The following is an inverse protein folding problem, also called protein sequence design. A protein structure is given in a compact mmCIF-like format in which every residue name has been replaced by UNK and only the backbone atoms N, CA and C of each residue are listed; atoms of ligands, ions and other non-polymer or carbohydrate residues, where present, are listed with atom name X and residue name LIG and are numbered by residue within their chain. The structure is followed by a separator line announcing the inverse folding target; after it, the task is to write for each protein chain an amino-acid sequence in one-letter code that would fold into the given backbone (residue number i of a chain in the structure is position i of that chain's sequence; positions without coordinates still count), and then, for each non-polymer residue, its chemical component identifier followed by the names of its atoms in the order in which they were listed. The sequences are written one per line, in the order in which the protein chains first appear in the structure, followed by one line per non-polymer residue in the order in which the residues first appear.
data_IF_279808074233
#
_entry.id   IF_279808074233
#
_cell.length_a   1.000
_cell.length_b   1.000
_cell.length_c   1.000
_cell.angle_alpha   90.00
_cell.angle_beta   90.00
_cell.angle_gamma   90.00
#
_symmetry.space_group_name_H-M   'P 1'
#
loop_
_entity.id
_entity.type
_entity.pdbx_description
1 polymer ?
#
# COMPACT_ATOMS: atom_id res chain seq x y z
N UNK A 1 -22.48 9.59 9.51
CA UNK A 1 -21.17 10.35 9.73
C UNK A 1 -21.94 11.54 11.06
N UNK A 2 -20.77 11.37 11.90
CA UNK A 2 -20.71 12.62 13.26
C UNK A 2 -20.97 14.18 12.17
N UNK A 3 -21.90 14.56 12.97
CA UNK A 3 -21.81 15.96 13.03
C UNK A 3 -20.41 17.01 13.73
N UNK A 4 -19.75 17.78 12.80
CA UNK A 4 -18.81 18.53 13.93
C UNK A 4 -19.17 18.79 15.15
N UNK A 5 -20.15 19.36 14.97
CA UNK A 5 -20.48 19.67 16.77
C UNK A 5 -21.07 19.28 17.72
N UNK A 6 -21.30 17.95 17.13
CA UNK A 6 -21.82 17.56 17.99
C UNK A 6 -20.33 16.11 18.52
N UNK A 7 -19.43 15.92 17.33
CA UNK A 7 -17.89 15.60 17.96
C UNK A 7 -17.00 16.08 18.74
N UNK A 8 -17.23 18.03 18.36
CA UNK A 8 -16.81 18.98 19.37
C UNK A 8 -17.04 18.70 20.84
N UNK A 9 -18.36 18.26 21.32
CA UNK A 9 -19.02 18.50 22.48
C UNK A 9 -18.16 17.05 23.17
N UNK A 10 -18.14 16.03 22.73
CA UNK A 10 -18.15 15.18 22.71
C UNK A 10 -17.08 14.34 23.40
N UNK A 11 -15.89 15.17 22.09
CA UNK A 11 -14.14 14.80 22.60
C UNK A 11 -14.45 16.06 24.01
N UNK A 12 -14.59 17.30 24.10
CA UNK A 12 -14.48 17.95 25.31
C UNK A 12 -14.76 17.28 26.67
N UNK A 13 -16.28 16.76 26.80
CA UNK A 13 -16.43 15.56 27.64
C UNK A 13 -15.55 14.55 28.06
N UNK A 14 -14.91 14.06 27.49
CA UNK A 14 -14.06 12.78 26.98
C UNK A 14 -12.61 13.50 27.61
N UNK A 15 -11.87 14.52 26.78
CA UNK A 15 -11.00 15.06 27.16
C UNK A 15 -11.05 15.46 28.68
N UNK A 16 -12.22 16.08 28.87
CA UNK A 16 -11.97 16.24 30.51
C UNK A 16 -12.13 15.61 31.57
N UNK A 17 -13.07 14.28 31.26
CA UNK A 17 -12.62 13.26 32.39
C UNK A 17 -10.68 12.63 32.10
N UNK A 18 -10.27 12.90 31.17
CA UNK A 18 -8.79 12.06 30.88
C UNK A 18 -8.05 12.84 31.36
N UNK A 19 -8.15 14.45 31.31
CA UNK A 19 -7.03 14.99 31.92
C UNK A 19 -7.28 15.69 33.24
N UNK A 20 -8.58 15.47 33.78
CA UNK A 20 -9.30 16.05 34.79
C UNK A 20 -9.75 17.36 35.34
N UNK A 21 -9.67 18.37 33.70
CA UNK A 21 -9.79 19.50 33.73
C UNK A 21 -10.58 20.28 32.70
N UNK A 22 -11.40 21.08 32.92
CA UNK A 22 -12.13 21.38 32.00
C UNK A 22 -11.70 21.64 30.17
N UNK A 23 -12.12 21.07 29.44
CA UNK A 23 -11.25 21.32 28.12
C UNK A 23 -12.06 21.45 27.26
N UNK A 24 -11.66 23.07 26.66
CA UNK A 24 -12.08 23.72 25.17
C UNK A 24 -11.63 22.82 23.87
N UNK A 25 -12.65 22.39 22.93
CA UNK A 25 -11.94 21.47 21.54
C UNK A 25 -12.31 23.22 20.80
N UNK A 26 -10.94 23.62 19.57
CA UNK A 26 -11.44 24.18 18.70
C UNK A 26 -10.35 24.03 17.53
N UNK A 27 -10.38 24.23 16.54
CA UNK A 27 -10.02 24.04 14.89
C UNK A 27 -9.85 22.46 14.55
N UNK A 28 -11.28 21.77 14.99
CA UNK A 28 -11.39 20.47 14.43
C UNK A 28 -11.74 20.65 12.96
N UNK A 29 -10.81 20.00 12.21
CA UNK A 29 -10.69 19.64 11.26
C UNK A 29 -10.48 18.42 10.20
N UNK A 30 -11.52 17.79 9.33
CA UNK A 30 -11.45 16.33 9.24
C UNK A 30 -10.21 16.28 7.87
N UNK A 31 -8.78 15.22 8.33
CA UNK A 31 -7.99 15.19 7.16
C UNK A 31 -8.37 14.39 6.25
N UNK A 32 -8.11 14.35 4.99
CA UNK A 32 -8.54 13.30 3.90
C UNK A 32 -7.60 12.72 4.27
N UNK A 33 -7.93 11.08 4.15
CA UNK A 33 -6.92 9.94 4.34
C UNK A 33 -7.83 8.75 5.00
N UNK A 34 -7.40 7.75 4.79
CA UNK A 34 -7.71 6.33 5.40
C UNK A 34 -8.87 6.25 4.57
N UNK A 35 -8.80 4.72 4.46
CA UNK A 35 -10.24 3.96 3.24
C UNK A 35 -11.03 3.37 4.45
N UNK A 36 -11.10 3.19 5.49
CA UNK A 36 -11.80 2.61 6.31
C UNK A 36 -11.25 3.11 8.09
N UNK A 37 -11.21 4.35 8.59
CA UNK A 37 -11.32 5.87 9.76
C UNK A 37 -11.50 7.08 8.91
N UNK A 38 -12.37 7.84 10.08
CA UNK A 38 -12.02 8.88 10.05
C UNK A 38 -11.14 9.44 11.09
N UNK A 39 -10.05 10.08 10.41
CA UNK A 39 -9.35 11.01 11.16
C UNK A 39 -9.17 12.84 11.16
N UNK A 40 -9.02 13.16 12.11
CA UNK A 40 -9.57 14.43 12.55
C UNK A 40 -8.52 15.36 13.27
N UNK A 41 -7.91 15.81 12.68
CA UNK A 41 -6.64 16.90 13.71
C UNK A 41 -8.17 17.95 14.50
N UNK A 42 -7.60 18.28 15.64
CA UNK A 42 -8.34 19.57 16.51
C UNK A 42 -6.80 20.26 17.59
N UNK A 43 -7.62 21.09 18.32
CA UNK A 43 -6.71 21.45 19.43
C UNK A 43 -7.42 21.29 20.27
N UNK A 44 -7.23 20.82 21.85
CA UNK A 44 -7.27 20.97 23.12
C UNK A 44 -6.99 21.96 23.99
N UNK A 45 -7.36 22.72 24.55
CA UNK A 45 -7.21 23.83 25.15
C UNK A 45 -7.71 23.38 26.47
N UNK A 46 -6.60 23.17 27.58
CA UNK A 46 -6.43 22.51 28.89
C UNK A 46 -5.92 23.41 30.08
N UNK A 47 -6.88 23.83 31.21
CA UNK A 47 -6.07 24.98 31.90
C UNK A 47 -5.11 26.25 31.37
N UNK A 48 -5.76 26.56 30.45
CA UNK A 48 -5.08 28.25 29.31
C UNK A 48 -3.87 27.20 28.37
N UNK A 49 -3.00 25.81 28.51
CA UNK A 49 -2.38 25.54 27.91
C UNK A 49 -2.92 24.86 26.64
N UNK A 50 -2.31 24.84 25.28
CA UNK A 50 -3.04 23.73 24.08
C UNK A 50 -2.34 22.85 23.76
N UNK A 51 -2.68 21.77 23.22
CA UNK A 51 -2.16 20.97 22.85
C UNK A 51 -2.95 20.28 21.21
N UNK A 52 -2.28 20.05 20.21
CA UNK A 52 -2.33 19.58 18.97
C UNK A 52 -2.79 18.02 19.13
N UNK A 53 -3.95 17.69 18.93
CA UNK A 53 -4.19 16.06 18.54
C UNK A 53 -4.18 15.57 17.95
N UNK A 54 -4.59 14.46 17.56
CA UNK A 54 -5.03 13.54 16.40
C UNK A 54 -6.08 12.85 16.90
N UNK A 55 -7.48 12.65 16.21
CA UNK A 55 -8.67 11.48 16.30
C UNK A 55 -8.50 10.73 15.34
N UNK A 56 -8.59 9.43 15.18
CA UNK A 56 -8.71 8.30 14.69
C UNK A 56 -9.81 7.35 14.81
N UNK A 57 -10.69 7.81 14.48
CA UNK A 57 -11.92 6.87 14.64
C UNK A 57 -13.01 6.31 13.43
N UNK A 58 -13.03 5.04 13.98
CA UNK A 58 -13.46 4.16 13.17
C UNK A 58 -15.12 3.72 13.10
N UNK A 59 -15.90 4.26 12.70
CA UNK A 59 -17.91 3.46 12.54
C UNK A 59 -17.72 2.29 12.24
N UNK A 60 -18.18 1.48 12.56
CA UNK A 60 -18.30 0.10 12.12
C UNK A 60 -18.21 -0.99 12.88
N UNK A 61 -17.55 -1.83 11.93
CA UNK A 61 -17.49 -3.32 12.45
C UNK A 61 -16.00 -3.05 13.28
N UNK A 62 -16.38 -3.80 14.67
CA UNK A 62 -15.50 -4.14 16.40
C UNK A 62 -14.51 -4.91 15.81
N UNK A 63 -14.56 -5.70 14.49
CA UNK A 63 -13.73 -6.87 14.04
C UNK A 63 -13.14 -6.33 13.08
N UNK A 64 -12.67 -5.65 12.22
CA UNK A 64 -12.10 -5.30 11.65
C UNK A 64 -10.09 -4.88 12.34
N UNK A 65 -9.38 -5.07 10.97
CA UNK A 65 -7.83 -5.01 11.25
C UNK A 65 -7.56 -4.06 13.12
N UNK A 66 -7.01 -5.17 13.80
CA UNK A 66 -6.53 -4.50 14.86
C UNK A 66 -7.55 -3.47 15.70
N UNK A 67 -8.32 -3.65 16.08
CA UNK A 67 -9.60 -2.76 16.30
C UNK A 67 -8.77 -1.69 17.64
N UNK A 68 -8.83 -1.00 17.53
CA UNK A 68 -8.02 0.47 18.11
C UNK A 68 -7.55 0.51 19.65
N UNK A 69 -8.07 -0.24 20.44
CA UNK A 69 -7.49 -0.87 21.29
C UNK A 69 -6.42 -2.00 22.06
N UNK A 70 -6.54 -2.83 20.45
CA UNK A 70 -5.40 -3.81 20.63
C UNK A 70 -4.21 -2.67 19.74
N UNK A 71 -4.12 -1.94 18.85
CA UNK A 71 -3.13 -0.99 18.39
C UNK A 71 -2.96 -0.01 19.35
N UNK A 72 -3.38 0.29 20.40
CA UNK A 72 -2.73 1.39 21.10
C UNK A 72 -1.97 0.60 22.19
N UNK A 73 -2.12 -0.62 22.79
CA UNK A 73 -1.05 -1.56 23.25
C UNK A 73 0.19 -1.36 22.53
N UNK A 74 -0.39 -2.11 21.35
CA UNK A 74 1.28 -1.65 20.35
C UNK A 74 2.07 -0.46 19.98
N UNK A 75 1.03 0.52 20.52
CA UNK A 75 1.92 2.19 20.03
C UNK A 75 2.52 2.34 21.59
N UNK A 76 1.66 2.04 22.79
CA UNK A 76 2.32 1.96 23.95
C UNK A 76 4.24 1.13 24.22
N UNK A 77 4.20 -0.16 23.42
CA UNK A 77 4.98 -1.02 23.82
C UNK A 77 6.25 -0.51 22.77
N UNK A 78 5.93 0.33 21.55
CA UNK A 78 6.62 0.65 20.50
C UNK A 78 7.44 1.68 21.48
N UNK A 79 6.62 2.79 21.85
CA UNK A 79 6.91 3.64 22.72
C UNK A 79 8.10 2.93 23.92
N UNK A 80 7.66 2.87 24.34
CA UNK A 80 8.74 1.70 25.93
C UNK A 80 9.68 1.28 25.00
N UNK A 81 9.86 0.88 23.56
CA UNK A 81 11.37 0.22 22.92
C UNK A 81 11.86 1.31 22.46
N UNK A 82 11.09 2.30 22.77
CA UNK A 82 12.07 3.86 22.35
C UNK A 82 12.42 3.47 20.60
N UNK A 83 10.88 3.70 20.08
CA UNK A 83 10.83 3.54 18.79
C UNK A 83 10.08 5.28 18.61
N UNK A 84 10.11 6.03 17.64
CA UNK A 84 9.26 7.11 17.84
C UNK A 84 8.09 7.28 16.92
N UNK A 85 7.22 7.08 17.87
CA UNK A 85 5.58 7.37 17.76
C UNK A 85 4.70 8.43 18.47
N UNK A 86 3.55 8.68 18.13
CA UNK A 86 2.72 9.47 18.44
C UNK A 86 1.87 9.20 19.93
N UNK A 87 2.60 10.38 21.01
CA UNK A 87 2.21 9.81 22.25
C UNK A 87 0.51 9.48 22.25
N UNK A 88 0.43 8.30 23.33
CA UNK A 88 -1.38 8.05 22.99
C UNK A 88 -1.74 8.83 24.46
N UNK A 89 -2.80 9.40 24.06
CA UNK A 89 -3.31 10.22 25.22
C UNK A 89 -4.81 9.46 25.39
N UNK A 90 -5.45 8.64 24.70
CA UNK A 90 -6.41 8.25 25.08
C UNK A 90 -6.93 6.87 23.85
N UNK A 91 -8.29 6.36 24.61
CA UNK A 91 -8.17 5.21 23.16
C UNK A 91 -9.63 4.43 23.78
N UNK A 92 -10.25 4.23 23.18
CA UNK A 92 -11.69 3.37 23.35
C UNK A 92 -11.99 2.54 22.37
N UNK A 93 -13.09 1.09 22.74
CA UNK A 93 -13.52 0.38 21.58
C UNK A 93 -14.93 0.88 21.06
N UNK A 94 -16.02 0.14 20.50
CA UNK A 94 -16.81 0.64 19.84
C UNK A 94 -17.94 1.25 20.74
N UNK A 95 -18.14 0.85 21.87
CA UNK A 95 -19.73 1.06 23.19
C UNK A 95 -18.97 3.00 23.27
N UNK A 96 -18.02 3.65 22.84
CA UNK A 96 -17.00 5.12 23.63
C UNK A 96 -18.40 5.93 23.48
N UNK A 97 -17.47 7.21 23.99
CA UNK A 97 -18.49 8.39 24.00
C UNK A 97 -18.21 9.07 22.95
N UNK A 98 -17.95 8.33 22.05
CA UNK A 98 -17.38 8.81 20.61
C UNK A 98 -18.69 7.75 19.56
N UNK A 99 -19.16 7.05 20.18
CA UNK A 99 -19.75 6.42 18.98
C UNK A 99 -19.48 5.47 18.12
N UNK A 100 -18.12 4.92 18.23
CA UNK A 100 -17.02 4.33 17.69
C UNK A 100 -16.19 4.22 18.48
N UNK A 101 -15.69 3.05 17.99
CA UNK A 101 -13.52 2.90 18.11
C UNK A 101 -12.82 3.82 17.82
N UNK A 102 -12.09 4.51 18.90
CA UNK A 102 -11.52 5.53 18.30
C UNK A 102 -9.37 5.77 19.38
N UNK A 103 -9.34 6.29 18.64
CA UNK A 103 -7.31 6.29 19.28
C UNK A 103 -7.04 8.07 19.06
N UNK A 104 -6.58 8.23 20.23
CA UNK A 104 -6.76 10.07 20.66
C UNK A 104 -4.89 10.08 20.22
N UNK A 105 -3.64 10.29 19.72
CA UNK A 105 -2.42 10.85 19.57
C UNK A 105 -2.39 12.33 19.51
N UNK A 106 -0.91 12.84 20.56
CA UNK A 106 -0.51 13.75 20.11
C UNK A 106 -0.21 14.26 18.23
N UNK A 107 -0.59 15.16 17.90
CA UNK A 107 -0.11 15.61 16.76
C UNK A 107 1.41 16.17 16.44
N UNK A 108 1.88 15.21 15.60
CA UNK A 108 3.02 15.05 15.17
C UNK A 108 3.70 16.38 13.95
N UNK A 109 4.09 17.08 13.79
CA UNK A 109 4.87 18.39 13.43
C UNK A 109 6.06 17.02 12.11
N UNK A 110 5.63 17.33 10.83
CA UNK A 110 6.20 16.61 9.65
C UNK A 110 5.50 16.87 8.32
N UNK A 111 6.41 15.66 7.39
CA UNK A 111 5.42 15.03 6.21
C UNK A 111 5.20 14.16 6.06
N UNK A 112 4.36 13.51 5.66
CA UNK A 112 3.66 12.11 5.37
C UNK A 112 3.57 11.94 3.86
N UNK A 113 3.47 12.55 3.16
CA UNK A 113 3.43 12.93 1.27
C UNK A 113 4.56 11.99 0.56
N UNK A 114 5.22 10.98 0.39
CA UNK A 114 6.62 10.64 -0.14
C UNK A 114 7.11 11.18 -1.92
N UNK A 115 5.94 11.76 -2.08
CA UNK A 115 6.27 12.63 -3.35
C UNK A 115 6.78 13.70 -2.64
N UNK A 116 6.66 14.37 -1.58
CA UNK A 116 7.02 15.47 -1.51
C UNK A 116 8.62 15.21 -0.77
N UNK A 117 8.36 14.04 0.14
CA UNK A 117 9.95 13.62 0.83
C UNK A 117 11.25 13.29 -0.22
N UNK A 118 10.66 12.57 -0.87
CA UNK A 118 11.55 12.11 -2.28
C UNK A 118 11.83 12.89 -3.05
N UNK A 119 11.24 14.62 -3.14
CA UNK A 119 11.77 15.55 -4.08
C UNK A 119 11.48 16.64 -3.96
N UNK A 120 11.18 17.01 -2.72
CA UNK A 120 11.37 18.53 -2.50
C UNK A 120 12.55 18.66 -1.52
N UNK A 121 13.50 19.78 -2.20
CA UNK A 121 14.56 19.85 -1.78
C UNK A 121 14.47 20.37 -0.26
N UNK A 122 13.72 20.60 0.44
CA UNK A 122 13.78 20.85 2.11
C UNK A 122 13.85 19.74 2.74
N UNK A 123 13.64 18.42 2.07
CA UNK A 123 13.69 17.29 2.75
C UNK A 123 15.46 16.78 2.42
N UNK A 124 16.29 17.31 1.57
CA UNK A 124 17.13 16.61 0.84
C UNK A 124 18.05 16.38 2.26
N UNK A 125 18.11 17.17 3.32
CA UNK A 125 19.26 16.55 4.14
C UNK A 125 18.56 15.38 5.26
N UNK A 126 17.39 15.72 5.28
CA UNK A 126 16.26 14.20 5.99
C UNK A 126 16.67 12.83 5.09
N UNK A 127 16.91 13.35 3.48
CA UNK A 127 16.95 11.91 2.42
C UNK A 127 18.50 11.20 2.99
N UNK A 128 19.57 12.48 3.61
CA UNK A 128 21.04 11.53 3.41
C UNK A 128 20.64 10.54 4.79
N UNK A 129 21.48 9.30 4.89
CA UNK A 129 21.16 8.48 6.06
C UNK A 129 20.00 8.25 6.30
N UNK A 130 18.83 8.39 5.52
CA UNK A 130 17.37 7.93 5.75
C UNK A 130 17.18 6.40 5.96
N UNK A 131 17.91 5.27 4.71
CA UNK A 131 17.52 4.00 4.54
C UNK A 131 18.59 3.57 6.23
N UNK A 132 19.24 4.00 6.66
CA UNK A 132 20.23 3.58 7.95
C UNK A 132 19.25 3.61 8.95
N UNK A 133 18.88 4.95 9.21
CA UNK A 133 17.62 5.33 10.73
C UNK A 133 16.08 4.35 10.24
N UNK A 134 16.15 3.72 9.29
CA UNK A 134 15.12 2.76 9.23
C UNK A 134 14.99 1.21 9.50
N UNK A 135 16.83 1.67 9.20
CA UNK A 135 17.04 0.22 9.34
C UNK A 135 17.26 -0.29 10.64
N UNK A 136 17.63 1.22 11.60
CA UNK A 136 17.60 0.80 13.38
C UNK A 136 16.03 0.93 14.05
N UNK A 137 14.74 1.72 13.06
CA UNK A 137 14.10 1.62 13.69
C UNK A 137 13.28 0.51 13.80
N UNK A 138 13.42 -0.04 12.51
CA UNK A 138 13.07 -1.58 12.41
C UNK A 138 13.53 -2.58 13.43
N UNK A 139 14.76 -2.39 13.81
CA UNK A 139 15.69 -3.56 14.61
C UNK A 139 14.98 -2.87 15.73
N UNK A 140 14.46 -1.45 16.76
CA UNK A 140 13.69 -1.15 17.50
C UNK A 140 12.66 -1.97 17.78
N UNK A 141 11.76 -1.48 16.46
CA UNK A 141 10.44 -2.83 16.70
C UNK A 141 10.54 -3.71 17.00
N UNK A 142 11.23 -4.95 15.73
CA UNK A 142 11.87 -6.34 16.32
C UNK A 142 11.71 -6.48 17.59
N UNK A 143 12.83 -6.13 18.61
CA UNK A 143 13.03 -5.87 20.07
C UNK A 143 11.99 -6.03 21.18
N UNK A 144 10.69 -5.42 20.14
CA UNK A 144 9.73 -5.28 21.69
C UNK A 144 9.15 -6.77 22.07
N UNK A 145 9.25 -6.88 23.26
CA UNK A 145 8.64 -8.55 23.96
C UNK A 145 7.50 -8.73 23.35
N UNK A 146 7.10 -9.86 22.63
CA UNK A 146 6.14 -10.57 22.10
C UNK A 146 4.87 -10.87 23.49
N UNK A 147 5.44 -10.86 24.63
CA UNK A 147 4.70 -11.31 25.51
C UNK A 147 4.41 -9.72 26.07
N UNK A 148 4.49 -8.82 25.85
CA UNK A 148 3.83 -7.45 25.91
C UNK A 148 2.96 -6.63 24.93
N UNK A 149 2.43 -7.67 24.31
CA UNK A 149 1.44 -7.49 23.05
C UNK A 149 0.43 -8.55 22.74
N UNK A 150 -0.16 -9.73 24.27
CA UNK A 150 -0.27 -10.65 23.36
C UNK A 150 -1.77 -10.75 22.67
N UNK A 151 -2.28 -9.64 22.28
CA UNK A 151 -3.38 -9.95 21.45
C UNK A 151 -3.06 -10.13 20.08
N UNK A 152 -1.86 -9.61 19.52
CA UNK A 152 -1.40 -9.70 18.48
C UNK A 152 -1.52 -10.95 17.72
N UNK A 153 -2.01 -11.35 16.34
CA UNK A 153 -1.83 -12.71 15.81
C UNK A 153 -0.46 -13.37 15.35
N UNK A 154 0.10 -14.23 15.87
CA UNK A 154 0.93 -14.99 15.29
C UNK A 154 1.01 -15.39 14.04
N UNK A 155 1.19 -14.93 12.53
CA UNK A 155 1.51 -15.69 11.87
C UNK A 155 2.84 -16.34 11.35
N UNK A 156 2.17 -17.71 10.64
CA UNK A 156 3.68 -18.64 11.46
C UNK A 156 4.50 -18.51 10.07
N UNK A 157 5.71 -19.07 10.44
CA UNK A 157 7.34 -18.90 9.62
C UNK A 157 6.87 -18.77 8.35
N UNK A 158 7.19 -18.02 7.39
CA UNK A 158 6.87 -18.13 5.68
C UNK A 158 5.99 -17.96 4.89
N UNK A 159 4.20 -17.96 6.06
CA UNK A 159 3.09 -16.99 5.41
C UNK A 159 2.69 -17.59 4.27
N UNK A 160 3.45 -18.65 3.01
CA UNK A 160 3.38 -18.89 1.86
C UNK A 160 1.69 -19.22 1.69
N UNK A 161 1.17 -20.68 2.41
CA UNK A 161 -0.15 -20.80 3.16
C UNK A 161 -1.44 -20.02 3.49
N UNK A 162 -1.01 -19.06 3.64
CA UNK A 162 -1.84 -18.15 4.41
C UNK A 162 -2.42 -16.91 2.62
N UNK A 163 -1.26 -16.57 2.30
CA UNK A 163 -0.83 -15.90 1.15
C UNK A 163 -1.75 -16.42 0.21
N UNK A 164 -1.60 -17.98 -0.02
CA UNK A 164 -2.11 -19.18 -0.73
C UNK A 164 -3.71 -19.61 -0.79
N UNK A 165 -4.30 -19.05 0.23
CA UNK A 165 -5.68 -19.05 1.41
C UNK A 165 -6.05 -17.92 0.12
N UNK A 166 -5.65 -16.41 0.35
CA UNK A 166 -6.37 -15.52 0.49
C UNK A 166 -5.96 -14.82 -1.25
N UNK A 167 -5.44 -15.44 -2.10
CA UNK A 167 -5.53 -16.03 -3.41
C UNK A 167 -6.79 -16.59 -3.86
N UNK A 168 -6.95 -17.92 -3.21
CA UNK A 168 -7.93 -18.86 -3.79
C UNK A 168 -9.14 -18.05 -3.73
N UNK A 169 -9.25 -17.40 -2.61
CA UNK A 169 -11.16 -16.57 -2.14
C UNK A 169 -10.91 -15.73 -3.52
N UNK A 170 -10.16 -15.50 -4.06
CA UNK A 170 -10.20 -14.22 -5.48
C UNK A 170 -11.05 -14.78 -6.33
N UNK A 171 -11.06 -16.36 -6.70
CA UNK A 171 -11.56 -16.84 -8.02
C UNK A 171 -11.38 -16.05 -9.23
N UNK A 172 -10.20 -15.68 -8.85
CA UNK A 172 -9.78 -15.20 -10.29
C UNK A 172 -8.16 -15.28 -10.83
N UNK A 173 -7.87 -16.70 -11.48
CA UNK A 173 -6.41 -17.16 -11.75
C UNK A 173 -5.73 -16.02 -12.11
N UNK A 174 -4.43 -15.98 -11.55
CA UNK A 174 -3.27 -14.84 -12.41
C UNK A 174 -2.06 -16.13 -12.30
N UNK A 175 -1.73 -16.04 -13.53
CA UNK A 175 -0.01 -17.10 -14.16
C UNK A 175 0.63 -16.75 -12.77
N UNK A 176 1.01 -14.98 -12.89
CA UNK A 176 2.14 -14.46 -12.35
C UNK A 176 2.10 -15.21 -10.75
N UNK A 177 0.77 -15.00 -10.29
CA UNK A 177 1.01 -15.42 -8.54
C UNK A 177 1.01 -16.74 -8.72
N UNK A 178 0.54 -17.16 -9.53
CA UNK A 178 0.70 -19.11 -9.63
C UNK A 178 2.28 -19.59 -9.40
N UNK A 179 2.65 -18.61 -10.69
CA UNK A 179 4.63 -18.52 -10.93
C UNK A 179 4.95 -18.26 -9.23
N UNK A 180 4.60 -17.10 -8.91
CA UNK A 180 5.16 -16.58 -7.88
C UNK A 180 4.68 -17.46 -6.50
N UNK A 181 3.80 -17.59 -6.25
CA UNK A 181 3.72 -19.11 -5.14
C UNK A 181 3.93 -20.21 -4.96
N UNK A 182 4.26 -20.50 -5.94
CA UNK A 182 5.36 -22.10 -6.45
C UNK A 182 7.18 -21.76 -6.34
N UNK A 183 7.42 -20.66 -6.25
CA UNK A 183 8.55 -20.12 -6.30
C UNK A 183 8.76 -19.99 -4.63
N UNK A 184 7.87 -19.50 -4.50
CA UNK A 184 8.17 -18.29 -2.87
C UNK A 184 7.96 -20.23 -1.99
N UNK A 185 7.19 -20.75 -2.19
CA UNK A 185 6.78 -22.24 -1.46
C UNK A 185 8.66 -23.20 -1.45
N UNK A 186 9.32 -23.24 -2.95
CA UNK A 186 10.46 -23.70 -3.35
C UNK A 186 11.85 -23.08 -2.56
N UNK A 187 11.57 -21.92 -2.25
CA UNK A 187 12.18 -20.72 -1.73
C UNK A 187 12.51 -20.18 -0.65
N UNK A 188 12.07 -20.80 0.18
CA UNK A 188 11.59 -20.38 1.96
C UNK A 188 12.90 -20.07 2.55
N UNK A 189 12.70 -19.29 3.15
CA UNK A 189 14.37 -18.97 4.05
C UNK A 189 14.03 -19.77 5.43
N UNK A 190 15.32 -20.54 5.64
CA UNK A 190 15.08 -20.80 7.14
C UNK A 190 14.70 -19.91 8.46
N UNK A 191 13.80 -20.42 9.10
CA UNK A 191 13.01 -19.65 10.18
C UNK A 191 14.07 -18.76 11.53
N UNK A 192 13.82 -17.53 11.64
CA UNK A 192 13.92 -16.65 12.68
C UNK A 192 13.29 -16.70 13.66
N UNK A 193 14.14 -16.28 15.01
CA UNK A 193 12.78 -15.65 15.88
C UNK A 193 11.53 -15.17 15.64
N UNK A 194 10.39 -15.20 16.61
CA UNK A 194 9.36 -14.49 15.79
C UNK A 194 9.76 -13.06 16.61
N UNK A 195 9.10 -12.14 16.11
CA UNK A 195 8.95 -10.28 16.52
C UNK A 195 7.82 -9.86 16.71
N UNK A 196 7.59 -8.63 17.11
CA UNK A 196 6.32 -7.87 16.60
C UNK A 196 6.81 -7.22 15.50
N UNK A 197 6.07 -7.26 14.61
CA UNK A 197 6.30 -6.91 12.83
C UNK A 197 4.87 -5.86 12.50
N UNK A 198 5.59 -4.56 12.18
CA UNK A 198 5.09 -3.65 11.80
C UNK A 198 3.72 -3.88 11.08
N UNK A 199 4.01 -4.36 9.84
CA UNK A 199 3.50 -4.91 8.72
C UNK A 199 2.64 -3.97 7.48
N UNK A 200 2.70 -2.93 7.70
CA UNK A 200 3.15 -1.74 6.89
C UNK A 200 4.21 -0.85 6.68
N UNK A 201 5.47 -1.10 7.45
CA UNK A 201 6.12 -0.13 7.31
C UNK A 201 6.90 0.21 5.85
N UNK A 202 6.25 1.17 5.77
CA UNK A 202 6.63 2.38 4.41
C UNK A 202 6.61 3.69 4.32
N UNK A 203 7.13 4.28 3.34
CA UNK A 203 7.21 5.91 3.58
C UNK A 203 6.07 6.69 3.21
N UNK A 204 5.09 6.15 3.08
CA UNK A 204 3.65 6.97 3.58
C UNK A 204 3.06 6.39 5.20
N UNK A 205 3.66 5.89 5.45
CA UNK A 205 3.55 5.72 7.28
C UNK A 205 4.66 5.99 8.39
N UNK A 206 5.54 7.00 7.87
CA UNK A 206 6.26 7.72 8.43
C UNK A 206 6.40 9.38 8.43
N UNK A 207 5.89 9.81 9.14
CA UNK A 207 6.66 11.05 9.90
C UNK A 207 7.44 11.60 9.72
N UNK A 208 8.33 12.61 8.73
CA UNK A 208 9.64 12.93 8.34
C UNK A 208 10.04 14.86 8.27
N UNK A 209 10.68 14.74 9.34
CA UNK A 209 10.82 16.71 9.52
C UNK A 209 12.17 16.83 8.23
N UNK A 210 12.41 18.20 8.70
CA UNK A 210 14.03 18.74 7.68
C UNK A 210 15.36 17.61 8.41
N UNK A 211 14.97 16.84 9.53
CA UNK A 211 16.29 16.25 10.27
C UNK A 211 16.13 14.73 10.02
N UNK A 212 15.11 14.14 10.06
CA UNK A 212 14.70 12.50 9.82
C UNK A 212 13.31 12.19 10.40
N UNK A 213 13.75 10.64 10.45
CA UNK A 213 12.18 10.59 10.52
C UNK A 213 11.69 10.80 12.22
N UNK A 214 10.64 11.14 12.47
CA UNK A 214 10.30 11.91 13.89
C UNK A 214 9.20 10.74 14.29
N UNK A 215 8.43 10.36 13.39
CA UNK A 215 7.31 9.37 14.21
C UNK A 215 7.01 8.41 12.89
N UNK A 216 6.71 6.71 13.59
CA UNK A 216 6.02 5.95 12.95
C UNK A 216 4.77 5.78 13.36
N UNK A 217 3.60 5.79 12.11
CA UNK A 217 2.15 5.63 12.41
C UNK A 217 1.58 4.54 11.49
N UNK A 218 0.35 4.35 12.05
CA UNK A 218 -0.56 3.43 11.27
C UNK A 218 0.07 1.68 11.58
N UNK A 219 -0.18 0.95 12.97
CA UNK A 219 -0.03 0.28 13.80
C UNK A 219 -0.77 -1.14 13.40
N UNK A 220 -1.90 -0.66 12.44
CA UNK A 220 -3.26 -1.71 12.42
C UNK A 220 -3.35 -3.45 12.18
N UNK A 221 -1.87 -2.95 11.04
CA UNK A 221 -1.18 -4.45 10.65
C UNK A 221 -0.84 -5.42 11.23
N UNK A 222 0.00 -4.71 12.70
CA UNK A 222 0.79 -5.33 13.12
C UNK A 222 0.38 -6.95 13.68
N UNK A 223 1.53 -7.73 14.43
CA UNK A 223 1.49 -8.86 14.32
C UNK A 223 2.69 -9.43 14.97
N UNK A 224 2.80 -10.98 15.26
CA UNK A 224 3.79 -11.60 15.94
C UNK A 224 4.59 -12.70 14.54
N UNK A 225 5.90 -12.53 14.19
CA UNK A 225 6.10 -12.83 12.78
C UNK A 225 7.39 -12.77 12.14
N UNK A 226 7.85 -12.81 11.42
CA UNK A 226 9.37 -12.67 10.41
C UNK A 226 9.60 -11.27 10.37
N UNK A 227 10.73 -10.84 11.31
CA UNK A 227 11.34 -9.29 11.46
C UNK A 227 11.73 -8.91 9.35
N UNK A 228 12.16 -9.95 9.12
CA UNK A 228 12.25 -9.55 7.73
C UNK A 228 11.16 -9.39 6.49
N UNK A 229 9.97 -9.37 6.83
CA UNK A 229 8.44 -9.07 6.29
C UNK A 229 9.12 -7.55 6.19
N UNK A 230 9.23 -6.89 7.52
CA UNK A 230 9.23 -5.37 7.33
C UNK A 230 10.11 -4.79 6.49
N UNK A 231 11.77 -5.26 6.35
CA UNK A 231 12.34 -4.83 5.75
C UNK A 231 11.97 -5.04 3.93
N UNK A 232 12.07 -6.42 3.95
CA UNK A 232 11.43 -6.89 2.28
C UNK A 232 9.98 -5.99 1.88
N UNK A 233 9.03 -5.93 3.02
CA UNK A 233 7.78 -4.70 2.54
C UNK A 233 8.34 -2.93 1.93
N UNK A 234 9.22 -2.56 2.76
CA UNK A 234 9.84 -1.34 2.59
C UNK A 234 10.56 -1.41 1.26
N UNK A 235 10.87 -2.53 0.28
CA UNK A 235 11.81 -2.47 -0.81
C UNK A 235 11.15 -2.70 -1.93
N UNK A 236 9.75 -2.71 -1.73
CA UNK A 236 8.56 -3.11 -2.75
C UNK A 236 8.66 -1.54 -3.08
N UNK A 237 9.04 -1.67 -4.88
CA UNK A 237 8.85 -0.91 -5.62
C UNK A 237 8.01 0.33 -5.24
N UNK A 238 6.38 -0.17 -5.32
CA UNK A 238 6.08 1.20 -5.79
C UNK A 238 5.93 2.13 -4.32
N UNK A 239 6.87 1.89 -3.39
CA UNK A 239 6.93 2.47 -2.38
C UNK A 239 8.13 3.65 -2.51
N UNK A 240 9.07 3.38 -4.23
CA UNK A 240 9.65 4.34 -4.40
C UNK A 240 9.27 5.88 -4.90
N UNK A 241 8.41 5.49 -5.69
CA UNK A 241 7.46 6.61 -6.54
C UNK A 241 8.84 7.35 -7.47
N UNK A 242 8.79 6.02 -8.39
CA UNK A 242 9.39 6.44 -9.42
C UNK A 242 11.04 7.06 -9.17
N UNK A 243 11.74 6.59 -8.32
CA UNK A 243 12.73 6.94 -7.80
C UNK A 243 13.67 5.96 -7.67
N UNK A 244 15.13 5.83 -8.04
CA UNK A 244 16.06 4.77 -8.14
C UNK A 244 16.30 4.09 -7.07
N UNK A 245 16.29 5.11 -5.87
CA UNK A 245 16.59 4.20 -4.32
C UNK A 245 15.81 3.04 -3.97
N UNK A 246 16.69 1.86 -3.59
CA UNK A 246 15.79 0.90 -3.28
C UNK A 246 15.19 1.25 -1.73
N UNK A 247 15.29 1.62 -0.93
CA UNK A 247 14.61 1.27 0.41
C UNK A 247 13.45 2.71 0.63
N UNK A 248 12.13 2.28 0.02
CA UNK A 248 10.88 3.54 -0.14
C UNK A 248 11.84 4.60 -1.16
N UNK A 249 12.44 4.79 -1.75
CA UNK A 249 13.62 5.71 -2.69
C UNK A 249 14.19 6.77 -1.78
N UNK A 250 14.67 6.13 -0.76
CA UNK A 250 15.90 7.21 0.25
C UNK A 250 17.08 6.52 0.44
N UNK A 251 17.14 5.24 0.03
CA UNK A 251 18.83 4.67 -0.04
C UNK A 251 18.94 3.30 -0.26
N UNK A 252 19.68 2.68 -0.24
CA UNK A 252 20.63 1.25 -0.78
C UNK A 252 19.87 -0.05 0.51
N UNK A 253 19.63 -0.62 -0.15
CA UNK A 253 19.45 -2.23 0.82
C UNK A 253 20.41 -1.90 2.02
N UNK A 254 21.77 -2.05 1.56
CA UNK A 254 23.31 -2.05 2.24
C UNK A 254 22.84 -1.41 3.78
N UNK A 255 22.27 0.09 3.64
CA UNK A 255 22.50 0.98 4.41
C UNK A 255 21.63 1.27 5.82
N UNK A 256 20.00 0.04 4.88
CA UNK A 256 19.09 -0.61 5.55
C UNK A 256 19.65 -1.10 6.29
N UNK A 257 20.13 -2.19 6.10
CA UNK A 257 20.91 -4.02 6.76
C UNK A 257 22.14 -3.38 7.95
N UNK A 258 22.88 -3.04 7.29
CA UNK A 258 23.92 -2.14 8.02
C UNK A 258 23.53 -1.59 9.18
N UNK A 259 22.16 -0.26 9.06
CA UNK A 259 21.72 0.38 9.94
C UNK A 259 20.59 -0.66 11.09
N UNK A 260 20.27 -1.46 10.40
CA UNK A 260 19.27 -2.72 11.32
C UNK A 260 20.34 -3.46 11.92
N UNK A 261 21.69 -3.57 11.39
CA UNK A 261 23.10 -4.85 12.05
C UNK A 261 23.13 -4.04 13.73
N UNK A 262 23.60 -2.31 13.37
CA UNK A 262 23.74 -2.02 14.47
C UNK A 262 22.74 -1.26 15.29
N UNK A 263 21.92 -1.42 15.73
CA UNK A 263 20.47 -1.47 17.02
C UNK A 263 20.39 -2.99 16.89
N UNK A 264 20.11 -4.03 16.11
CA UNK A 264 19.91 -5.54 16.45
C UNK A 264 20.96 -6.31 16.77
N UNK A 265 22.02 -6.20 16.41
CA UNK A 265 23.55 -6.98 17.05
C UNK A 265 24.11 -7.93 15.98
N UNK A 266 23.03 -7.78 14.84
CA UNK A 266 23.30 -9.12 13.84
C UNK A 266 22.81 -8.51 12.48
N UNK A 267 22.97 -8.89 11.78
CA UNK A 267 22.70 -8.00 10.08
C UNK A 267 22.13 -9.42 9.12
N UNK A 268 20.71 -8.71 9.12
CA UNK A 268 19.51 -10.03 8.24
C UNK A 268 20.11 -9.91 6.93
N UNK A 269 19.89 -11.48 6.68
CA UNK A 269 20.26 -12.08 5.40
C UNK A 269 19.44 -11.40 4.47
N UNK A 270 20.19 -10.72 3.08
CA UNK A 270 19.43 -10.03 1.96
C UNK A 270 18.49 -11.10 0.86
N UNK A 271 19.22 -12.29 1.15
CA UNK A 271 18.59 -13.13 0.08
C UNK A 271 16.80 -13.71 0.80
N UNK A 272 17.14 -13.69 2.54
CA UNK A 272 15.89 -13.88 3.09
C UNK A 272 14.92 -12.36 2.62
N UNK A 273 15.52 -11.13 2.75
CA UNK A 273 14.68 -10.22 2.75
C UNK A 273 14.40 -9.70 1.90
N UNK A 274 15.35 -10.27 0.33
CA UNK A 274 14.69 -10.08 -1.19
C UNK A 274 13.23 -11.19 -1.27
N UNK A 275 13.72 -12.26 -0.68
CA UNK A 275 12.33 -13.58 -0.71
C UNK A 275 10.84 -12.95 -0.36
N UNK A 276 11.08 -11.94 1.12
CA UNK A 276 10.14 -11.11 1.82
C UNK A 276 9.76 -10.16 0.99
N UNK A 277 10.99 -9.51 0.33
CA UNK A 277 9.96 -8.62 -0.75
C UNK A 277 9.18 -9.29 -1.47
N UNK A 278 9.53 -10.21 -2.51
CA UNK A 278 8.64 -11.00 -3.72
C UNK A 278 7.66 -11.34 -2.50
N UNK A 279 7.71 -11.84 -1.64
CA UNK A 279 6.43 -12.32 -1.17
C UNK A 279 5.29 -11.00 -0.69
N UNK A 280 6.08 -10.15 -0.31
CA UNK A 280 4.70 -8.82 -0.31
C UNK A 280 4.67 -7.70 -1.41
N UNK A 281 5.39 -7.89 -2.01
CA UNK A 281 5.18 -7.94 -3.28
C UNK A 281 3.80 -8.34 -4.03
N UNK A 282 3.60 -9.92 -3.84
CA UNK A 282 2.38 -10.58 -3.95
C UNK A 282 1.57 -10.84 -3.34
N UNK A 283 1.53 -10.32 -2.07
CA UNK A 283 0.36 -10.12 -0.95
C UNK A 283 -0.11 -8.90 -1.24
N UNK A 284 0.20 -7.72 -2.00
CA UNK A 284 0.23 -6.09 -2.42
C UNK A 284 -0.91 -6.44 -3.81
N UNK A 285 -0.27 -7.48 -4.55
CA UNK A 285 -0.95 -8.10 -6.11
C UNK A 285 -3.03 -8.57 -5.58
N UNK A 286 -2.58 -9.50 -4.96
CA UNK A 286 -3.43 -9.99 -4.41
C UNK A 286 -4.64 -8.88 -3.40
N UNK A 287 -3.85 -8.11 -2.68
CA UNK A 287 -4.70 -7.05 -1.81
C UNK A 287 -5.59 -6.04 -3.06
N UNK A 288 -4.77 -5.40 -3.75
CA UNK A 288 -4.95 -5.48 -5.14
C UNK A 288 -6.44 -5.28 -6.04
N UNK A 289 -6.46 -7.22 -6.23
CA UNK A 289 -7.46 -7.55 -6.74
C UNK A 289 -8.78 -7.65 -5.42
N UNK A 290 -8.17 -8.11 -4.34
CA UNK A 290 -9.20 -7.95 -3.24
C UNK A 290 -10.09 -6.67 -3.32
N UNK A 291 -9.73 -5.24 -2.96
CA UNK A 291 -10.23 -4.25 -3.60
C UNK A 291 -10.99 -3.58 -4.11
N UNK A 292 -10.69 -4.32 -5.02
CA UNK A 292 -11.52 -4.42 -6.72
C UNK A 292 -12.75 -5.74 -6.63
N UNK A 293 -12.42 -6.55 -5.78
CA UNK A 293 -13.43 -7.57 -5.72
C UNK A 293 -14.66 -6.69 -4.86
N UNK A 294 -14.16 -5.87 -3.79
CA UNK A 294 -15.43 -5.14 -2.67
C UNK A 294 -15.98 -4.33 -3.63
N UNK A 295 -15.05 -3.56 -4.77
CA UNK A 295 -15.84 -2.88 -5.36
C UNK A 295 -16.96 -3.23 -6.51
N UNK A 296 -16.61 -3.96 -7.44
CA UNK A 296 -17.31 -4.87 -8.06
C UNK A 296 -18.97 -5.69 -7.46
N UNK A 297 -18.61 -6.23 -6.20
CA UNK A 297 -19.47 -6.92 -5.75
C UNK A 297 -20.57 -5.49 -5.03
N UNK A 298 -20.40 -3.98 -5.32
CA UNK A 298 -21.60 -3.21 -4.29
C UNK A 298 -20.76 -3.15 -2.92
N UNK A 299 -20.41 -3.83 -2.53
CA UNK A 299 -19.76 -4.19 -1.01
C UNK A 299 -18.95 -2.54 -0.83
N UNK A 300 -18.53 -1.84 -1.32
CA UNK A 300 -18.10 -0.86 -2.02
C UNK A 300 -17.80 0.32 -2.57
N UNK A 301 -18.57 1.53 -2.86
CA UNK A 301 -18.20 1.79 -4.39
C UNK A 301 -17.78 2.98 -4.27
N UNK A 302 -16.39 3.13 -4.93
CA UNK A 302 -15.59 4.23 -4.60
C UNK A 302 -14.54 3.92 -6.33
N UNK A 303 -14.44 4.95 -6.45
CA UNK A 303 -13.41 5.18 -7.97
C UNK A 303 -11.97 4.94 -7.88
N UNK A 304 -11.51 5.07 -6.28
CA UNK A 304 -9.92 4.11 -5.98
C UNK A 304 -10.10 2.85 -5.89
N UNK A 305 -10.84 2.75 -5.49
CA UNK A 305 -10.90 0.66 -5.07
C UNK A 305 -10.88 0.79 -6.56
N UNK A 306 -11.78 0.95 -7.79
CA UNK A 306 -12.10 0.54 -9.14
C UNK A 306 -10.40 0.97 -9.83
N UNK A 307 -9.94 1.90 -9.61
CA UNK A 307 -8.76 2.56 -10.52
C UNK A 307 -7.39 1.14 -9.71
N UNK A 308 -7.50 0.74 -8.31
CA UNK A 308 -6.67 -0.05 -7.76
C UNK A 308 -6.01 -0.74 -8.36
N UNK A 309 -7.31 -1.70 -9.41
CA UNK A 309 -7.19 -3.20 -9.90
C UNK A 309 -6.08 -2.52 -11.25
N UNK A 310 -6.25 -1.63 -11.52
CA UNK A 310 -5.72 -1.53 -12.92
C UNK A 310 -4.04 -1.66 -12.18
N UNK A 311 -3.69 -1.45 -11.20
CA UNK A 311 -1.88 -1.60 -10.60
C UNK A 311 -2.07 -3.05 -9.93
N UNK A 312 -2.79 -4.01 -10.17
CA UNK A 312 -2.56 -5.35 -10.12
C UNK A 312 -1.02 -5.64 -11.11
N UNK A 313 -1.06 -5.09 -12.27
CA UNK A 313 0.27 -5.38 -13.55
C UNK A 313 1.13 -4.76 -12.92
N UNK A 314 0.99 -4.03 -12.29
CA UNK A 314 2.33 -2.97 -11.66
C UNK A 314 3.21 -4.19 -10.58
N UNK A 315 2.26 -5.14 -9.79
CA UNK A 315 2.86 -6.20 -9.21
C UNK A 315 3.19 -7.02 -9.64
N UNK A 316 2.46 -8.02 -10.50
CA UNK A 316 2.89 -8.64 -11.58
C UNK A 316 4.12 -8.29 -12.51
N UNK A 317 4.33 -7.46 -12.53
CA UNK A 317 5.63 -6.93 -13.54
C UNK A 317 6.68 -6.83 -12.63
N UNK A 318 6.74 -6.42 -11.16
CA UNK A 318 7.94 -6.29 -10.55
C UNK A 318 7.92 -7.38 -9.68
N UNK A 319 6.69 -8.54 -9.65
CA UNK A 319 7.11 -10.25 -9.42
C UNK A 319 8.19 -10.17 -10.29
N UNK A 320 7.33 -10.60 -11.58
CA UNK A 320 8.51 -10.45 -12.88
C UNK A 320 9.71 -10.74 -12.84
N UNK A 321 9.84 -9.17 -12.46
CA UNK A 321 11.19 -8.47 -12.22
C UNK A 321 12.36 -9.04 -11.49
N UNK A 322 11.11 -9.35 -9.83
CA UNK A 322 11.99 -10.07 -9.08
C UNK A 322 12.68 -11.49 -8.97
N UNK A 323 11.59 -12.51 -9.91
CA UNK A 323 12.18 -13.71 -10.64
C UNK A 323 12.74 -13.65 -11.40
N UNK A 324 13.43 -12.58 -12.10
CA UNK A 324 14.59 -12.68 -12.84
C UNK A 324 14.08 -12.28 -14.60
N UNK A 325 13.09 -12.04 -14.40
CA UNK A 325 12.81 -12.10 -15.82
C UNK A 325 11.97 -10.57 -16.65
N UNK A 326 13.44 -10.07 -16.99
CA UNK A 326 13.44 -8.63 -17.39
C UNK A 326 12.70 -8.44 -18.60
N UNK A 327 11.71 -7.31 -18.20
CA UNK A 327 10.80 -6.42 -19.75
C UNK A 327 11.92 -6.47 -21.09
N UNK A 328 11.01 -6.81 -22.21
CA UNK A 328 11.11 -7.03 -23.38
C UNK A 328 11.54 -5.55 -23.48
N UNK A 329 12.44 -5.17 -24.83
CA UNK A 329 12.66 -4.14 -25.31
C UNK A 329 11.40 -3.68 -26.26
N UNK A 330 10.20 -2.74 -25.46
CA UNK A 330 9.19 -2.05 -26.20
C UNK A 330 8.14 -2.52 -26.52
N UNK A 331 6.91 -1.91 -26.19
CA UNK A 331 6.08 -2.26 -26.13
C UNK A 331 5.45 -2.27 -28.24
N UNK A 332 4.53 -3.23 -28.43
CA UNK A 332 4.12 -2.68 -29.87
C UNK A 332 3.63 -1.83 -29.97
N UNK A 333 4.55 -0.43 -31.44
CA UNK A 333 4.12 0.85 -31.47
C UNK A 333 2.10 0.64 -32.11
N UNK A 334 1.08 1.50 -31.52
CA UNK A 334 -0.25 1.53 -31.90
C UNK A 334 -0.52 1.52 -33.29
N UNK A 335 -0.59 0.21 -33.74
CA UNK A 335 -1.49 -0.09 -35.26
C UNK A 335 -1.86 1.48 -35.89
N UNK A 336 -1.78 1.71 -37.04
CA UNK A 336 -2.81 2.97 -37.50
C UNK A 336 -4.50 2.55 -36.85
N UNK A 337 -4.96 3.62 -36.61
CA UNK A 337 -6.72 3.11 -36.65
C UNK A 337 -6.72 2.45 -38.08
N UNK A 338 -7.31 1.25 -37.95
CA UNK A 338 -7.81 0.07 -38.40
C UNK A 338 -9.41 0.47 -38.26
N UNK A 339 -10.09 1.06 -39.73
CA UNK A 339 -11.33 1.22 -39.86
C UNK A 339 -12.41 2.51 -39.15
N UNK A 340 -12.74 3.34 -40.42
CA UNK A 340 -13.44 3.79 -39.97
C UNK A 340 -14.60 3.88 -38.98
N UNK A 341 -14.66 4.56 -37.65
CA UNK A 341 -15.48 4.10 -36.44
C UNK A 341 -16.97 4.40 -37.04
N UNK A 342 -17.67 3.38 -36.90
CA UNK A 342 -19.07 3.14 -36.95
C UNK A 342 -19.70 4.15 -36.64
N UNK A 343 -19.71 5.04 -35.91
CA UNK A 343 -20.36 6.11 -34.72
C UNK A 343 -19.65 7.18 -35.85
N UNK A 344 -18.38 7.43 -36.03
CA UNK A 344 -18.57 8.65 -36.62
C UNK A 344 -17.08 9.35 -35.93
N UNK A 345 -17.00 10.79 -35.87
CA UNK A 345 -16.18 11.69 -35.29
C UNK A 345 -16.97 12.84 -34.53
N UNK A 346 -16.31 13.08 -32.90
CA UNK A 346 -15.45 11.81 -32.43
C UNK A 346 -15.19 10.84 -31.55
N UNK A 347 -14.20 10.15 -32.06
CA UNK A 347 -14.57 8.59 -31.64
C UNK A 347 -14.53 8.92 -29.55
N UNK A 348 -14.92 7.55 -29.57
CA UNK A 348 -14.94 7.13 -27.91
C UNK A 348 -13.65 7.34 -27.32
N UNK A 349 -12.57 7.44 -28.05
CA UNK A 349 -11.14 7.30 -26.96
C UNK A 349 -11.17 9.04 -27.22
N UNK A 350 -11.31 9.72 -27.73
CA UNK A 350 -11.28 11.00 -28.12
C UNK A 350 -12.35 11.80 -27.20
N UNK A 351 -13.68 11.36 -27.04
CA UNK A 351 -14.37 11.57 -25.85
C UNK A 351 -14.11 11.53 -24.80
N UNK A 352 -13.59 10.68 -24.03
CA UNK A 352 -12.98 10.22 -23.13
C UNK A 352 -11.81 10.69 -22.34
N UNK A 353 -11.03 11.21 -24.00
CA UNK A 353 -9.60 12.13 -23.61
C UNK A 353 -10.02 13.66 -23.26
N UNK A 354 -11.13 14.40 -23.75
CA UNK A 354 -11.66 15.26 -24.08
C UNK A 354 -12.06 15.55 -22.34
N UNK A 355 -13.23 14.45 -21.75
CA UNK A 355 -13.21 14.35 -20.40
C UNK A 355 -12.42 14.80 -19.61
N UNK A 356 -11.44 14.02 -19.84
CA UNK A 356 -10.03 13.56 -19.14
C UNK A 356 -9.44 15.27 -18.91
N UNK A 357 -8.82 15.41 -19.89
CA UNK A 357 -8.34 17.23 -19.89
C UNK A 357 -9.40 18.32 -19.23
N UNK A 358 -10.29 17.92 -19.31
CA UNK A 358 -11.32 18.89 -18.34
C UNK A 358 -11.34 19.05 -16.88
N UNK A 359 -11.18 17.46 -16.42
CA UNK A 359 -11.07 17.34 -15.08
C UNK A 359 -9.58 17.98 -15.15
N UNK A 360 -8.63 17.69 -15.46
CA UNK A 360 -7.24 17.96 -15.11
C UNK A 360 -7.14 19.31 -15.14
N UNK A 361 -7.85 19.80 -16.30
CA UNK A 361 -7.51 21.44 -16.39
C UNK A 361 -8.37 22.43 -15.49
N UNK A 362 -9.57 21.82 -15.38
CA UNK A 362 -10.62 22.76 -14.62
C UNK A 362 -10.74 22.43 -13.38
N UNK A 363 -10.81 21.07 -13.23
CA UNK A 363 -11.50 20.76 -11.55
C UNK A 363 -10.23 20.49 -11.21
N UNK A 364 -9.22 19.86 -11.37
CA UNK A 364 -7.81 19.75 -9.95
C UNK A 364 -7.70 20.80 -9.80
N UNK A 365 -7.02 21.85 -10.21
CA UNK A 365 -6.71 23.48 -9.56
C UNK A 365 -7.26 23.63 -8.79
N UNK A 366 -9.08 23.67 -8.70
CA UNK A 366 -10.08 24.36 -8.12
C UNK A 366 -9.53 23.86 -6.34
N UNK A 367 -10.38 24.99 -5.92
CA UNK A 367 -10.16 25.34 -4.35
C UNK A 367 -10.49 24.13 -3.51
N UNK A 368 -11.00 23.23 -4.17
CA UNK A 368 -12.11 21.89 -3.07
C UNK A 368 -10.69 20.92 -3.09
N UNK A 369 -9.43 20.64 -2.27
CA UNK A 369 -8.67 19.64 -2.11
C UNK A 369 -9.17 18.25 -2.43
N UNK A 370 -10.39 18.23 -1.66
CA UNK A 370 -10.83 16.98 -1.94
C UNK A 370 -11.45 16.51 -3.27
N UNK A 371 -12.56 17.28 -3.92
CA UNK A 371 -12.75 17.37 -5.15
C UNK A 371 -11.74 17.06 -6.00
N UNK A 372 -10.58 18.01 -5.84
CA UNK A 372 -9.71 18.03 -6.56
C UNK A 372 -8.35 16.69 -7.08
N UNK A 373 -8.89 16.57 -6.08
CA UNK A 373 -7.63 14.53 -5.55
C UNK A 373 -8.78 13.33 -6.34
N UNK A 374 -10.42 13.62 -5.81
CA UNK A 374 -10.88 12.41 -6.65
C UNK A 374 -11.28 12.67 -8.35
N UNK A 375 -11.12 14.30 -8.47
CA UNK A 375 -11.07 14.71 -10.15
C UNK A 375 -9.78 13.96 -11.11
N UNK A 376 -8.31 14.00 -10.16
CA UNK A 376 -7.27 13.20 -10.51
C UNK A 376 -7.12 12.37 -10.74
N UNK A 377 -8.07 11.12 -9.79
CA UNK A 377 -8.33 9.61 -9.85
C UNK A 377 -9.13 9.59 -10.98
N UNK A 378 -10.21 10.42 -11.18
CA UNK A 378 -10.99 9.94 -12.37
C UNK A 378 -10.25 10.39 -13.47
N UNK A 379 -9.88 11.41 -13.80
CA UNK A 379 -8.80 11.59 -15.23
C UNK A 379 -7.68 10.35 -15.53
N UNK A 380 -7.13 10.48 -14.32
CA UNK A 380 -6.22 8.67 -14.61
C UNK A 380 -7.46 7.57 -14.88
N UNK A 381 -8.17 7.23 -14.58
CA UNK A 381 -9.01 6.25 -15.16
C UNK A 381 -9.54 6.29 -16.78
N UNK A 382 -9.55 7.71 -16.87
CA UNK A 382 -10.38 8.24 -17.98
C UNK A 382 -8.78 7.94 -19.21
N UNK A 383 -7.47 8.01 -18.81
CA UNK A 383 -6.69 7.58 -19.67
C UNK A 383 -6.55 6.33 -20.01
N UNK A 384 -6.41 5.54 -18.64
CA UNK A 384 -6.83 3.89 -18.67
C UNK A 384 -7.68 3.88 -19.66
N UNK A 385 -8.70 3.95 -20.08
CA UNK A 385 -9.62 3.54 -20.92
C UNK A 385 -9.71 4.22 -22.10
N UNK A 386 -9.36 5.35 -22.50
CA UNK A 386 -8.70 6.07 -23.64
C UNK A 386 -7.57 5.03 -24.34
N UNK A 387 -6.80 4.69 -23.75
CA UNK A 387 -5.37 3.58 -24.20
C UNK A 387 -5.68 2.08 -24.52
N UNK A 388 -7.30 2.13 -23.60
CA UNK A 388 -7.93 0.20 -23.55
C UNK A 388 -8.21 0.45 -25.33
N UNK A 389 -8.96 1.80 -25.12
CA UNK A 389 -9.64 2.04 -26.68
C UNK A 389 -9.10 1.58 -27.97
N UNK A 390 -8.00 2.25 -27.34
CA UNK A 390 -7.03 2.88 -28.74
C UNK A 390 -6.06 1.64 -29.13
N UNK A 391 -5.77 0.21 -27.91
CA UNK A 391 -4.87 -0.39 -28.09
C UNK A 391 -5.01 -1.87 -27.69
N UNK A 392 -6.15 -1.73 -27.47
CA UNK A 392 -7.03 -2.85 -26.60
C UNK A 392 -7.27 -4.01 -27.54
N UNK A 393 -7.89 -3.73 -28.93
CA UNK A 393 -8.43 -4.77 -29.97
C UNK A 393 -7.29 -5.93 -30.01
N UNK A 394 -6.21 -5.35 -30.47
CA UNK A 394 -5.12 -5.71 -30.72
C UNK A 394 -4.12 -6.84 -30.33
N UNK A 395 -3.81 -5.99 -28.63
CA UNK A 395 -3.54 -6.71 -27.45
C UNK A 395 -4.17 -8.33 -27.21
N UNK A 396 -5.97 -8.09 -27.27
CA UNK A 396 -6.59 -8.98 -27.37
C UNK A 396 -6.93 -9.86 -28.34
N UNK A 397 -5.88 -9.79 -29.40
CA UNK A 397 -5.65 -10.75 -30.49
C UNK A 397 -4.39 -11.50 -29.91
N UNK A 398 -3.74 -10.51 -29.82
CA UNK A 398 -2.11 -10.98 -29.98
C UNK A 398 -1.91 -11.63 -28.45
N UNK A 399 -2.86 -11.47 -27.19
CA UNK A 399 -2.97 -12.67 -25.90
C UNK A 399 -3.54 -14.05 -26.50
N UNK A 400 -4.69 -14.13 -27.66
CA UNK A 400 -5.21 -15.28 -27.94
C UNK A 400 -4.18 -15.77 -28.75
N UNK A 401 -2.90 -15.65 -29.58
CA UNK A 401 -2.40 -16.52 -30.26
C UNK A 401 -1.32 -16.47 -29.63
N UNK A 402 -0.68 -15.90 -28.52
CA UNK A 402 -0.13 -16.58 -27.68
C UNK A 402 0.10 -17.45 -26.84
N UNK A 403 -1.44 -17.58 -26.38
CA UNK A 403 -1.98 -18.83 -25.79
C UNK A 403 -2.14 -20.02 -26.48
N UNK A 404 -2.88 -19.71 -27.22
CA UNK A 404 -3.05 -20.63 -28.54
C UNK A 404 -2.15 -21.73 -28.99
N UNK A 405 -0.81 -20.98 -28.80
CA UNK A 405 0.87 -21.56 -29.67
C UNK A 405 0.89 -21.90 -28.32
N UNK A 406 0.78 -22.25 -26.87
CA UNK A 406 1.01 -22.78 -25.95
C UNK A 406 0.08 -24.22 -25.63
N UNK A 407 -0.81 -23.92 -26.56
CA UNK A 407 -1.79 -24.86 -26.16
C UNK A 407 -3.04 -24.78 -25.23
N UNK A 408 -3.22 -23.47 -24.70
CA UNK A 408 -4.55 -22.76 -23.76
C UNK A 408 -5.25 -21.98 -24.87
N UNK A 409 -6.72 -21.90 -24.09
CA UNK A 409 -7.21 -21.35 -24.48
C UNK A 409 -6.91 -19.62 -24.23
N UNK A 410 -6.55 -19.66 -22.99
CA UNK A 410 -6.35 -18.30 -22.01
C UNK A 410 -5.40 -18.16 -21.46
N UNK A 411 -5.03 -16.96 -20.62
CA UNK A 411 -4.16 -16.93 -19.66
C UNK A 411 -4.90 -17.62 -18.26
N UNK A 412 -6.01 -17.75 -18.21
CA UNK A 412 -6.79 -18.12 -16.99
C UNK A 412 -6.62 -19.94 -17.11
N UNK A 413 -6.48 -20.58 -18.38
CA UNK A 413 -6.04 -22.16 -17.97
C UNK A 413 -4.78 -22.31 -18.10
N UNK A 414 -3.72 -21.57 -18.56
CA UNK A 414 -2.69 -21.89 -17.80
C UNK A 414 -2.12 -21.82 -16.69
N UNK A 415 -2.90 -20.62 -15.72
CA UNK A 415 -2.77 -20.31 -14.46
C UNK A 415 -2.91 -21.88 -14.17
N UNK A 416 -4.10 -22.17 -13.89
CA UNK A 416 -4.47 -23.70 -13.87
C UNK A 416 -3.87 -24.29 -14.07
N UNK A 417 -3.33 -25.15 -15.28
CA UNK A 417 -2.25 -25.78 -15.41
C UNK A 417 -1.00 -25.31 -14.55
N UNK A 418 -0.35 -24.66 -14.16
CA UNK A 418 0.66 -23.96 -13.83
C UNK A 418 0.33 -24.54 -11.79
N UNK A 419 -0.92 -24.16 -11.81
CA UNK A 419 -1.13 -24.58 -9.98
C UNK A 419 -1.11 -26.58 -10.38
N UNK A 420 -2.26 -26.84 -11.19
CA UNK A 420 -2.06 -28.43 -10.89
C UNK A 420 -0.99 -28.86 -11.35
N UNK A 421 0.49 -28.14 -11.65
CA UNK A 421 1.99 -28.75 -11.77
C UNK A 421 1.81 -29.64 -13.47
N UNK A 422 1.06 -29.00 -14.24
CA UNK A 422 1.22 -29.87 -15.10
C UNK A 422 2.33 -29.16 -16.61
N UNK A 423 1.98 -27.91 -15.92
CA UNK A 423 3.48 -26.90 -16.99
C UNK A 423 4.61 -26.66 -15.70
N UNK A 424 5.79 -26.64 -16.25
CA UNK A 424 6.48 -26.03 -15.10
C UNK A 424 6.81 -24.79 -14.99
N UNK A 425 6.62 -24.55 -13.93
CA UNK A 425 7.05 -22.84 -13.50
C UNK A 425 7.94 -22.12 -14.12
N UNK A 426 8.87 -22.59 -14.53
CA UNK A 426 10.24 -22.25 -14.91
C UNK A 426 10.35 -22.73 -16.63
N UNK A 427 8.89 -22.91 -17.35
CA UNK A 427 9.08 -23.20 -18.82
C UNK A 427 9.17 -21.82 -19.40
N UNK A 428 9.99 -21.37 -20.92
CA UNK A 428 10.61 -20.22 -20.91
C UNK A 428 9.26 -19.97 -22.25
N UNK A 429 9.16 -20.34 -22.61
CA UNK A 429 7.85 -20.08 -23.50
C UNK A 429 6.63 -19.84 -22.89
N UNK A 430 6.05 -20.63 -21.82
CA UNK A 430 5.28 -19.40 -21.01
C UNK A 430 5.89 -18.35 -20.49
N UNK A 431 6.76 -18.17 -20.06
CA UNK A 431 7.36 -17.60 -18.89
C UNK A 431 7.08 -16.08 -20.18
N UNK A 432 7.90 -16.37 -21.57
CA UNK A 432 7.35 -15.41 -22.32
C UNK A 432 6.23 -15.01 -22.95
N UNK A 433 5.31 -15.93 -22.43
CA UNK A 433 3.85 -15.25 -23.21
C UNK A 433 3.18 -14.62 -21.36
N UNK A 434 3.60 -14.79 -20.64
CA UNK A 434 3.16 -14.28 -19.40
C UNK A 434 3.41 -12.89 -19.33
N UNK A 435 4.60 -12.88 -19.65
CA UNK A 435 5.35 -11.51 -19.40
C UNK A 435 5.26 -10.56 -20.78
N UNK A 436 4.78 -11.14 -21.97
CA UNK A 436 4.33 -10.27 -22.86
C UNK A 436 2.69 -9.86 -22.24
N UNK A 437 1.99 -10.63 -21.51
CA UNK A 437 0.49 -10.23 -21.15
C UNK A 437 0.69 -8.67 -20.15
N UNK A 438 1.32 -9.38 -19.01
CA UNK A 438 1.61 -8.39 -18.32
C UNK A 438 2.28 -6.96 -18.94
N UNK A 439 3.25 -6.61 -19.89
CA UNK A 439 3.59 -5.41 -20.51
C UNK A 439 2.45 -5.22 -21.37
N UNK A 440 1.95 -5.73 -21.91
CA UNK A 440 -0.05 -5.74 -22.98
C UNK A 440 -0.55 -4.56 -21.85
N UNK A 441 -1.17 -5.35 -20.33
CA UNK A 441 -1.32 -5.14 -19.29
C UNK A 441 -1.02 -3.19 -18.89
N UNK A 442 0.41 -3.60 -18.82
CA UNK A 442 0.79 -1.94 -18.10
C UNK A 442 0.95 -1.06 -19.32
N UNK A 443 1.08 -1.70 -21.07
CA UNK A 443 0.95 -0.27 -21.46
C UNK A 443 -0.09 0.63 -21.65
N UNK A 444 -1.41 -0.17 -21.32
CA UNK A 444 -2.90 0.32 -21.49
C UNK A 444 -3.00 0.74 -19.50
N UNK A 445 -2.27 0.44 -18.52
CA UNK A 445 -2.45 0.88 -17.55
C UNK A 445 -1.81 1.98 -16.82
N UNK A 446 -0.19 1.60 -17.18
CA UNK A 446 0.63 2.47 -16.49
C UNK A 446 2.09 2.47 -17.33
N UNK A 447 2.25 3.22 -18.73
CA UNK A 447 3.24 2.61 -19.32
C UNK A 447 4.75 3.49 -18.86
N UNK A 448 4.16 4.37 -18.40
CA UNK A 448 5.87 4.85 -17.43
C UNK A 448 6.05 4.07 -16.60
N UNK A 449 5.72 2.98 -16.43
CA UNK A 449 5.79 1.93 -14.89
C UNK A 449 6.92 0.89 -15.50
N UNK A 450 7.13 0.69 -16.39
CA UNK A 450 7.84 -0.15 -17.30
C UNK A 450 9.32 0.46 -17.70
N UNK A 451 9.79 1.83 -17.63
CA UNK A 451 11.20 2.25 -17.98
C UNK A 451 11.35 2.85 -16.76
N UNK A 452 10.80 2.42 -15.27
CA UNK A 452 10.90 2.87 -14.16
C UNK A 452 12.03 1.95 -12.97
#
# INVERSE_FOLDING_TARGET
MIDPGELTRRLASRLSEVFGHDTEITELVRLTGGANSETWSFVASIEGSTRRLILRRQPGDPNGPLGMTRESRVIAAAERAGVAVPKLVDCAGADSTLGAQYLICEHIEGETIPRKLLRDERFAQARIGMATQLGRTLAQIHSIPTDSVPELRTVPAGGVEDLRQRYLELDTPSAVTEIALAWLAGHQPEPVAEAVVHGDFRNGNLIVDETGLVAVIDWELAHIGDPREDLGWLLVKCWRFGTEPEVGGFGSIDELLDGYAEAAGHRPDVDAVRWWQLYRTVWWSIGCAQMVARHLSGKERSVELATIGRRVCEQEHDVLLLLGYPAGPESPAASEPDEPDLHGRPTAAELVEAVGEFLRDSVVPGPDREMGFKARVAANALAIVERELTIGSDQRQASRERFEALGFRSETELALAVRAGEIDAADTAMMSAVRASVTDRLAVANPRYLSQ
#
